data_IF_408114142258
#
_entry.id   IF_408114142258
#
_cell.length_a   1.000
_cell.length_b   1.000
_cell.length_c   1.000
_cell.angle_alpha   90.00
_cell.angle_beta   90.00
_cell.angle_gamma   90.00
#
_symmetry.space_group_name_H-M   'P 1'
#
loop_
_entity.id
_entity.type
_entity.pdbx_description
1 polymer ?
#
# COMPACT_ATOMS: atom_id res chain seq x y z
N UNK A 1 20.19 -5.06 77.24
CA UNK A 1 20.39 -3.65 76.67
C UNK A 1 21.33 -3.51 75.70
N UNK A 2 20.18 -3.38 74.32
CA UNK A 2 20.59 -2.67 73.18
C UNK A 2 19.50 -2.96 72.56
N UNK A 3 18.47 -2.21 72.27
CA UNK A 3 17.98 -2.16 71.21
C UNK A 3 18.13 -2.22 69.76
N UNK A 4 17.92 -3.23 68.63
CA UNK A 4 18.14 -3.42 67.17
C UNK A 4 16.58 -3.05 66.82
N UNK A 5 16.89 -1.53 65.84
CA UNK A 5 16.06 -1.51 65.62
C UNK A 5 15.51 -2.10 63.86
N UNK A 6 15.15 -2.68 63.28
CA UNK A 6 15.20 -3.43 62.63
C UNK A 6 13.95 -2.13 61.36
N UNK A 7 14.92 -1.56 60.11
CA UNK A 7 14.41 -0.15 59.38
C UNK A 7 13.73 -1.38 58.01
N UNK A 8 12.33 -1.83 57.96
CA UNK A 8 11.44 -2.22 56.96
C UNK A 8 11.65 -1.42 55.81
N UNK A 9 12.40 -1.60 55.07
CA UNK A 9 12.14 -0.41 53.79
C UNK A 9 10.49 -1.08 53.05
N UNK A 10 9.87 -0.15 52.90
CA UNK A 10 8.46 -0.28 52.61
C UNK A 10 8.57 0.02 50.43
N UNK A 11 8.93 -1.23 49.93
CA UNK A 11 8.77 -1.08 48.30
C UNK A 11 7.46 -0.33 48.15
N UNK A 12 7.41 1.08 47.79
CA UNK A 12 6.50 1.83 47.02
C UNK A 12 6.29 1.27 45.36
N UNK A 13 4.83 0.02 45.46
CA UNK A 13 4.43 0.09 44.26
C UNK A 13 4.73 1.05 43.29
N UNK A 14 4.91 1.84 42.50
CA UNK A 14 4.55 2.97 41.99
C UNK A 14 3.30 2.08 40.70
N UNK A 15 1.84 2.78 41.48
CA UNK A 15 1.13 2.26 40.50
C UNK A 15 0.85 3.09 38.71
N UNK A 16 0.85 2.37 38.42
CA UNK A 16 0.54 3.03 36.47
C UNK A 16 -0.87 3.87 37.00
N UNK A 17 -0.85 4.91 36.98
CA UNK A 17 -2.66 5.75 36.45
C UNK A 17 -2.70 5.35 35.39
N UNK A 18 -3.49 4.57 34.90
CA UNK A 18 -4.18 4.70 33.38
C UNK A 18 -5.04 5.43 33.69
N UNK A 19 -4.88 6.49 32.78
CA UNK A 19 -5.65 7.78 32.15
C UNK A 19 -6.92 6.77 31.99
N UNK A 20 -7.72 7.43 32.13
CA UNK A 20 -9.16 6.78 31.82
C UNK A 20 -9.22 8.00 31.25
N UNK A 21 -9.18 7.99 29.49
CA UNK A 21 -9.11 9.05 28.53
C UNK A 21 -11.40 8.79 28.02
N UNK A 22 -11.94 9.16 29.08
CA UNK A 22 -13.91 9.97 28.62
C UNK A 22 -13.32 10.33 26.94
N UNK A 23 -13.22 9.35 26.21
CA UNK A 23 -13.59 10.14 24.89
C UNK A 23 -14.82 10.22 24.89
N UNK A 24 -15.46 11.24 24.56
CA UNK A 24 -16.65 12.13 24.07
C UNK A 24 -17.29 10.95 22.85
N UNK A 25 -18.43 10.73 22.98
CA UNK A 25 -19.14 9.64 21.75
C UNK A 25 -18.99 10.54 20.61
N UNK A 26 -18.17 10.28 19.71
CA UNK A 26 -18.33 10.55 18.12
C UNK A 26 -19.10 11.40 17.60
N UNK A 27 -19.23 12.38 17.21
CA UNK A 27 -20.24 13.12 16.39
C UNK A 27 -20.76 12.26 15.50
N UNK A 28 -21.48 11.36 15.31
CA UNK A 28 -22.28 11.01 13.96
C UNK A 28 -23.42 11.13 13.62
N UNK A 29 -23.60 11.23 11.84
CA UNK A 29 -24.94 11.77 11.43
C UNK A 29 -24.95 10.76 10.22
N UNK A 30 -26.15 10.82 10.00
CA UNK A 30 -26.59 9.64 8.82
C UNK A 30 -26.98 11.61 7.69
N UNK A 31 -26.78 10.93 6.48
CA UNK A 31 -27.28 11.69 4.76
C UNK A 31 -27.67 10.69 4.28
N UNK A 32 -28.57 10.48 3.21
CA UNK A 32 -28.34 9.75 2.16
C UNK A 32 -28.15 10.63 0.77
N UNK A 33 -27.11 9.99 -0.07
CA UNK A 33 -27.07 10.63 -1.27
C UNK A 33 -27.28 9.19 -2.75
N UNK A 34 -27.88 9.86 -3.27
CA UNK A 34 -28.26 9.57 -4.52
C UNK A 34 -27.08 8.97 -5.12
N UNK A 35 -26.93 7.89 -6.40
CA UNK A 35 -25.17 7.57 -6.89
C UNK A 35 -25.24 8.90 -7.45
N UNK A 36 -25.77 9.51 -8.47
CA UNK A 36 -26.04 10.76 -9.39
C UNK A 36 -25.31 12.20 -8.36
N UNK A 37 -25.72 12.10 -7.08
CA UNK A 37 -25.29 13.01 -6.28
C UNK A 37 -23.88 12.60 -5.49
N UNK A 38 -23.35 11.28 -5.64
CA UNK A 38 -22.17 10.95 -5.09
C UNK A 38 -21.31 10.92 -6.05
N UNK A 39 -21.28 10.59 -7.10
CA UNK A 39 -19.96 11.16 -7.82
C UNK A 39 -20.36 12.24 -8.64
N UNK A 40 -21.34 13.26 -8.70
CA UNK A 40 -21.01 15.07 -8.92
C UNK A 40 -20.29 15.42 -8.03
N UNK A 41 -20.33 14.84 -6.37
CA UNK A 41 -19.64 15.48 -5.22
C UNK A 41 -18.22 15.21 -5.30
N UNK A 42 -17.91 13.93 -5.39
CA UNK A 42 -16.57 13.74 -6.21
C UNK A 42 -15.57 13.68 -7.39
N UNK A 43 -16.61 14.75 -8.36
CA UNK A 43 -16.20 15.52 -9.31
C UNK A 43 -15.47 16.48 -8.96
N UNK A 44 -16.74 17.32 -7.83
CA UNK A 44 -16.37 18.47 -7.32
C UNK A 44 -15.17 18.56 -6.29
N UNK A 45 -14.90 17.53 -6.03
CA UNK A 45 -13.53 17.39 -4.90
C UNK A 45 -14.27 17.28 -3.76
N UNK A 46 -15.83 17.89 -2.89
CA UNK A 46 -16.07 17.77 -1.62
C UNK A 46 -16.07 16.61 -1.27
N UNK A 47 -16.55 15.24 -2.27
CA UNK A 47 -15.83 13.71 -1.12
C UNK A 47 -14.53 13.55 -1.80
N UNK A 48 -13.69 13.35 -1.24
CA UNK A 48 -12.15 12.22 -1.41
C UNK A 48 -12.46 11.24 -1.35
N UNK A 49 -11.72 10.59 -2.56
CA UNK A 49 -11.53 9.06 -2.52
C UNK A 49 -10.01 8.99 -1.79
N UNK A 50 -9.49 10.29 -2.09
CA UNK A 50 -7.74 9.81 -1.50
C UNK A 50 -7.58 10.54 -0.16
N UNK A 51 -7.78 9.51 0.71
CA UNK A 51 -7.05 9.67 2.41
C UNK A 51 -5.99 8.61 2.37
N UNK A 52 -5.05 9.34 3.48
CA UNK A 52 -3.65 8.54 3.59
C UNK A 52 -3.90 6.99 3.93
N UNK A 53 -4.75 6.60 3.90
CA UNK A 53 -4.87 5.15 4.66
C UNK A 53 -5.62 4.61 3.86
N UNK A 54 -6.23 4.45 2.35
CA UNK A 54 -7.04 3.32 1.56
C UNK A 54 -5.95 3.35 0.05
N UNK A 55 -6.04 1.86 0.16
CA UNK A 55 -5.64 1.68 -1.18
C UNK A 55 -5.95 2.39 -2.08
N UNK A 56 -5.15 2.37 -3.59
CA UNK A 56 -5.37 2.88 -4.64
C UNK A 56 -6.96 2.03 -5.14
N UNK A 57 -7.54 2.41 -6.22
CA UNK A 57 -8.24 1.49 -6.95
C UNK A 57 -7.87 0.41 -7.36
N UNK A 58 -8.49 -0.73 -7.12
CA UNK A 58 -8.18 -2.07 -7.09
C UNK A 58 -9.37 -3.20 -7.72
N UNK A 59 -10.30 -3.00 -7.88
CA UNK A 59 -11.07 -3.80 -8.25
C UNK A 59 -11.18 -4.16 -9.88
N UNK A 60 -11.58 -5.02 -10.07
CA UNK A 60 -11.68 -5.65 -11.13
C UNK A 60 -12.97 -5.57 -11.66
N UNK A 61 -13.35 -5.73 -13.07
CA UNK A 61 -14.53 -5.40 -14.12
C UNK A 61 -15.64 -5.75 -13.20
N UNK A 62 -15.34 -7.34 -13.11
CA UNK A 62 -16.16 -8.42 -12.28
C UNK A 62 -16.84 -7.68 -11.20
N UNK A 63 -15.92 -7.46 -10.14
CA UNK A 63 -16.93 -6.62 -8.95
C UNK A 63 -17.35 -5.51 -8.89
N UNK A 64 -16.60 -4.88 -9.91
CA UNK A 64 -17.52 -3.80 -10.37
C UNK A 64 -18.98 -3.32 -11.05
N UNK A 65 -18.98 -4.82 -11.93
CA UNK A 65 -20.22 -5.03 -12.34
C UNK A 65 -21.10 -5.47 -11.58
N UNK A 66 -20.40 -6.81 -10.26
CA UNK A 66 -21.68 -7.01 -9.42
C UNK A 66 -21.93 -5.76 -8.60
N UNK A 67 -21.31 -4.82 -8.24
CA UNK A 67 -22.06 -3.37 -7.60
C UNK A 67 -23.23 -3.02 -8.18
N UNK A 68 -22.93 -2.82 -9.49
CA UNK A 68 -23.89 -2.05 -10.25
C UNK A 68 -25.31 -3.14 -10.07
N UNK A 69 -25.65 -4.61 -10.81
CA UNK A 69 -25.96 -5.28 -10.94
C UNK A 69 -26.85 -5.56 -8.89
N UNK A 70 -26.00 -5.40 -8.20
CA UNK A 70 -26.83 -5.15 -6.81
C UNK A 70 -27.44 -3.84 -6.45
N UNK A 71 -27.18 -2.72 -7.16
CA UNK A 71 -28.17 -1.78 -7.38
C UNK A 71 -29.15 -1.65 -8.11
N UNK A 72 -29.56 -2.41 -9.14
CA UNK A 72 -30.30 -2.64 -9.87
C UNK A 72 -31.98 -4.32 -9.11
N UNK A 73 -30.94 -5.03 -8.28
CA UNK A 73 -31.34 -6.23 -8.16
C UNK A 73 -31.70 -5.92 -6.67
N UNK A 74 -31.63 -5.19 -5.90
CA UNK A 74 -31.75 -4.96 -4.42
C UNK A 74 -30.90 -5.81 -3.45
N UNK A 75 -29.95 -6.21 -3.79
CA UNK A 75 -28.86 -6.58 -3.14
C UNK A 75 -28.07 -6.01 -2.04
N UNK A 76 -28.49 -5.96 -0.66
CA UNK A 76 -27.57 -5.22 0.19
C UNK A 76 -26.64 -4.55 0.16
N UNK A 77 -26.21 -3.32 0.05
CA UNK A 77 -25.08 -2.62 -0.05
C UNK A 77 -24.85 -1.56 1.29
N UNK A 78 -23.44 -2.07 1.69
CA UNK A 78 -22.84 -1.37 3.21
C UNK A 78 -23.39 -0.09 2.60
N UNK A 79 -23.59 0.77 3.94
CA UNK A 79 -23.14 1.55 4.04
C UNK A 79 -21.64 2.03 3.87
N UNK A 80 -21.67 3.54 3.47
CA UNK A 80 -20.70 4.35 3.16
C UNK A 80 -19.98 5.60 4.44
N UNK A 81 -18.78 5.05 4.72
CA UNK A 81 -18.34 5.73 6.44
C UNK A 81 -17.71 6.85 6.14
N UNK A 82 -17.82 7.92 6.25
CA UNK A 82 -16.52 9.34 6.14
C UNK A 82 -16.42 10.07 7.32
N UNK A 83 -15.33 11.08 6.77
CA UNK A 83 -14.76 11.94 8.16
C UNK A 83 -15.32 13.06 7.63
N UNK A 84 -15.73 13.97 7.77
CA UNK A 84 -16.14 15.83 7.72
C UNK A 84 -14.97 16.15 8.70
N UNK A 85 -14.57 17.19 7.17
CA UNK A 85 -13.60 18.16 8.21
C UNK A 85 -14.05 19.84 7.04
N UNK A 86 -14.43 20.71 7.73
CA UNK A 86 -14.85 22.34 7.35
C UNK A 86 -16.52 21.67 6.49
N UNK A 87 -15.97 21.80 5.14
CA UNK A 87 -17.33 21.30 3.99
C UNK A 87 -16.34 20.09 2.76
N UNK A 88 -15.60 19.07 3.15
CA UNK A 88 -14.68 18.15 2.46
C UNK A 88 -15.51 16.83 2.96
N UNK A 89 -15.43 15.51 2.66
CA UNK A 89 -16.23 14.37 3.39
C UNK A 89 -14.89 13.51 2.46
N UNK A 90 -14.14 12.87 3.72
CA UNK A 90 -13.23 12.11 3.20
C UNK A 90 -13.44 10.27 3.56
N UNK A 91 -14.09 9.96 2.27
CA UNK A 91 -14.25 8.29 2.39
C UNK A 91 -13.35 7.49 3.21
N UNK A 92 -14.07 6.88 4.34
CA UNK A 92 -13.30 5.79 5.65
C UNK A 92 -13.53 4.57 4.69
N UNK A 93 -14.75 4.17 4.80
CA UNK A 93 -14.64 3.19 3.34
C UNK A 93 -15.78 3.04 2.58
N UNK A 94 -15.79 2.75 1.59
CA UNK A 94 -16.64 2.73 0.44
C UNK A 94 -15.72 2.88 -0.99
N UNK A 95 -14.52 3.47 -0.90
CA UNK A 95 -13.89 3.82 -1.97
C UNK A 95 -14.06 3.24 -3.29
N UNK A 96 -13.66 2.38 -2.78
CA UNK A 96 -13.98 1.12 -4.70
C UNK A 96 -15.20 1.08 -4.79
N UNK A 97 -16.66 0.90 -3.96
CA UNK A 97 -17.86 1.10 -4.58
C UNK A 97 -18.07 2.64 -5.11
N UNK A 98 -17.62 3.91 -4.68
CA UNK A 98 -17.71 5.33 -4.99
C UNK A 98 -16.89 5.49 -6.15
N UNK A 99 -15.98 4.62 -6.20
CA UNK A 99 -15.27 5.00 -7.42
C UNK A 99 -15.80 4.20 -8.39
N UNK A 100 -16.26 3.38 -8.31
CA UNK A 100 -17.25 2.61 -9.52
C UNK A 100 -18.22 2.94 -9.86
N UNK A 101 -18.95 3.46 -8.91
CA UNK A 101 -20.40 4.19 -9.17
C UNK A 101 -20.45 5.51 -10.31
N UNK A 102 -18.95 6.48 -9.55
CA UNK A 102 -18.07 7.60 -10.82
C UNK A 102 -18.14 7.20 -12.00
N UNK A 103 -17.11 5.74 -11.88
CA UNK A 103 -16.78 4.91 -13.66
C UNK A 103 -17.85 4.66 -14.36
N UNK A 104 -19.10 4.26 -13.81
CA UNK A 104 -19.68 3.69 -14.46
C UNK A 104 -20.68 4.93 -14.96
N UNK A 105 -20.98 5.48 -14.12
CA UNK A 105 -21.67 7.06 -14.58
C UNK A 105 -21.04 8.00 -16.06
N UNK A 106 -19.78 7.68 -15.98
CA UNK A 106 -19.09 8.36 -16.72
C UNK A 106 -18.80 7.82 -17.99
N UNK A 107 -19.23 5.96 -18.09
CA UNK A 107 -18.78 5.14 -19.29
C UNK A 107 -17.71 4.75 -19.45
N UNK A 108 -17.05 4.34 -18.23
CA UNK A 108 -15.52 4.18 -18.21
C UNK A 108 -14.98 2.51 -18.42
N UNK A 109 -16.04 2.22 -17.90
CA UNK A 109 -16.21 0.62 -18.20
C UNK A 109 -17.53 0.02 -19.11
N UNK A 110 -17.63 -1.34 -19.33
CA UNK A 110 -19.03 -1.97 -19.47
C UNK A 110 -19.13 -2.99 -18.58
N UNK A 111 -20.40 -3.28 -18.44
CA UNK A 111 -20.92 -4.74 -17.37
C UNK A 111 -20.14 -5.79 -18.10
N UNK A 112 -19.67 -6.75 -17.10
CA UNK A 112 -19.47 -8.23 -16.97
C UNK A 112 -19.23 -8.88 -16.27
N UNK A 113 -20.00 -10.69 -16.81
CA UNK A 113 -20.14 -11.65 -16.01
C UNK A 113 -21.21 -11.65 -14.79
N UNK A 114 -22.04 -10.73 -15.27
CA UNK A 114 -23.34 -10.07 -14.09
C UNK A 114 -24.50 -11.16 -14.77
N UNK A 115 -25.66 -12.00 -13.45
CA UNK A 115 -26.39 -12.43 -14.12
C UNK A 115 -27.46 -11.81 -14.81
N UNK A 116 -28.46 -12.16 -16.14
CA UNK A 116 -29.25 -11.10 -16.03
C UNK A 116 -30.71 -10.78 -15.21
N UNK A 117 -31.21 -9.59 -15.78
CA UNK A 117 -32.01 -8.55 -14.60
C UNK A 117 -33.51 -8.86 -15.44
N UNK A 118 -34.71 -8.60 -14.30
CA UNK A 118 -35.81 -8.56 -14.42
C UNK A 118 -36.22 -7.20 -14.95
N UNK A 119 -36.88 -6.90 -15.91
CA UNK A 119 -37.06 -5.55 -15.99
C UNK A 119 -38.70 -5.47 -16.77
N UNK A 120 -39.61 -4.51 -15.78
CA UNK A 120 -40.48 -4.32 -16.08
C UNK A 120 -40.90 -2.89 -17.01
N UNK A 121 -41.40 -3.33 -17.83
CA UNK A 121 -42.21 -2.21 -18.77
C UNK A 121 -42.84 -2.22 -18.61
N UNK A 122 -43.84 -0.89 -18.97
CA UNK A 122 -45.03 -0.41 -18.81
C UNK A 122 -45.45 -0.01 -20.35
N UNK A 123 -46.56 -0.60 -20.72
CA UNK A 123 -46.70 -0.18 -22.13
C UNK A 123 -48.32 0.75 -21.88
N UNK A 124 -48.31 1.82 -22.90
CA UNK A 124 -49.81 2.25 -22.78
C UNK A 124 -49.99 2.29 -24.27
N UNK A 125 -51.49 1.31 -23.89
CA UNK A 125 -52.37 1.07 -25.34
C UNK A 125 -54.22 1.53 -25.03
N UNK A 126 -54.17 2.31 -25.84
CA UNK A 126 -55.53 2.87 -25.73
C UNK A 126 -56.21 3.25 -24.35
N UNK A 127 -54.82 4.18 -23.10
CA UNK A 127 -55.40 4.19 -22.03
C UNK A 127 -55.63 3.58 -20.90
N UNK A 128 -55.38 2.43 -21.61
CA UNK A 128 -54.67 1.21 -20.44
C UNK A 128 -53.31 0.69 -20.13
N UNK A 129 -52.98 1.07 -19.44
CA UNK A 129 -51.25 0.94 -18.43
C UNK A 129 -51.40 -0.70 -18.83
N UNK A 130 -50.64 -1.70 -19.20
CA UNK A 130 -50.25 -3.10 -19.07
C UNK A 130 -48.51 -2.98 -18.48
N UNK A 131 -48.06 -3.71 -17.95
CA UNK A 131 -47.10 -4.11 -17.33
C UNK A 131 -46.12 -5.74 -17.63
N UNK A 132 -45.38 -5.76 -18.02
CA UNK A 132 -44.65 -7.00 -18.65
C UNK A 132 -43.49 -7.06 -18.22
N UNK A 133 -43.14 -8.23 -18.02
CA UNK A 133 -41.46 -8.55 -17.37
C UNK A 133 -40.74 -8.72 -18.30
N UNK A 134 -39.69 -8.58 -18.61
CA UNK A 134 -38.47 -8.61 -19.41
C UNK A 134 -37.88 -9.44 -19.19
N UNK A 135 -36.19 -10.14 -19.76
CA UNK A 135 -35.56 -10.54 -19.08
C UNK A 135 -34.55 -9.50 -20.01
N UNK A 136 -33.73 -9.42 -19.42
CA UNK A 136 -32.33 -8.34 -20.28
C UNK A 136 -31.38 -8.55 -19.70
N UNK A 137 -30.15 -8.97 -20.70
CA UNK A 137 -28.94 -9.31 -20.17
C UNK A 137 -28.25 -7.92 -20.80
N UNK A 138 -27.68 -7.24 -20.01
CA UNK A 138 -27.04 -6.03 -19.86
C UNK A 138 -24.99 -6.38 -19.79
N UNK A 139 -24.76 -7.72 -19.72
CA UNK A 139 -23.65 -8.08 -20.18
C UNK A 139 -22.76 -6.88 -21.32
N UNK A 140 -21.57 -6.32 -21.50
CA UNK A 140 -21.32 -5.61 -22.49
C UNK A 140 -21.49 -4.74 -22.58
N UNK A 141 -22.79 -4.21 -21.81
CA UNK A 141 -23.29 -2.34 -21.91
C UNK A 141 -22.35 -1.75 -21.13
N UNK A 142 -22.24 -0.20 -21.00
CA UNK A 142 -21.70 0.66 -21.08
C UNK A 142 -23.30 1.55 -20.12
N UNK A 143 -22.98 2.67 -19.22
CA UNK A 143 -24.11 2.94 -18.85
C UNK A 143 -25.09 4.01 -19.98
N UNK A 144 -24.43 4.72 -20.83
CA UNK A 144 -25.57 5.38 -21.54
C UNK A 144 -25.72 4.40 -22.59
N UNK A 145 -25.38 3.00 -22.57
CA UNK A 145 -26.00 2.32 -23.62
C UNK A 145 -27.63 1.37 -22.84
N UNK A 146 -27.74 1.59 -21.76
CA UNK A 146 -28.62 0.64 -21.08
C UNK A 146 -30.20 1.68 -21.14
N UNK A 147 -31.02 1.12 -21.33
CA UNK A 147 -32.38 1.57 -21.42
C UNK A 147 -32.29 2.92 -20.50
N UNK A 148 -33.60 3.44 -20.43
CA UNK A 148 -33.36 5.08 -19.69
C UNK A 148 -34.13 5.09 -18.49
N UNK A 149 -34.97 4.07 -17.81
CA UNK A 149 -35.51 3.78 -16.60
C UNK A 149 -34.50 2.95 -15.94
N UNK A 150 -33.82 2.11 -16.73
CA UNK A 150 -32.65 1.31 -15.76
C UNK A 150 -31.54 2.50 -15.49
N UNK A 151 -30.45 3.52 -16.26
CA UNK A 151 -30.53 4.18 -16.39
C UNK A 151 -30.89 5.41 -14.98
N UNK A 152 -32.17 5.62 -14.78
CA UNK A 152 -32.53 6.87 -14.06
C UNK A 152 -32.74 5.44 -12.59
N UNK A 153 -33.08 4.14 -12.50
CA UNK A 153 -33.14 3.39 -11.26
C UNK A 153 -31.68 3.60 -10.90
N UNK A 154 -30.20 3.25 -11.91
CA UNK A 154 -29.07 3.56 -11.10
C UNK A 154 -28.94 4.98 -10.65
N UNK A 155 -28.86 6.38 -11.38
CA UNK A 155 -28.91 7.84 -11.08
C UNK A 155 -29.38 7.43 -9.48
N UNK A 156 -30.28 7.16 -9.21
CA UNK A 156 -31.58 7.81 -8.42
C UNK A 156 -31.45 6.92 -7.11
N UNK A 157 -30.58 5.51 -6.84
CA UNK A 157 -29.81 4.54 -6.30
C UNK A 157 -29.32 5.49 -5.11
N UNK A 158 -30.06 5.07 -3.61
CA UNK A 158 -30.09 6.17 -2.78
C UNK A 158 -29.10 5.24 -1.66
N UNK A 159 -27.45 5.83 -1.57
CA UNK A 159 -26.59 5.16 -0.71
C UNK A 159 -26.86 5.79 0.77
N UNK A 160 -26.59 4.84 1.78
CA UNK A 160 -26.65 5.69 3.33
C UNK A 160 -25.60 5.56 3.60
N UNK A 161 -25.15 7.05 3.93
CA UNK A 161 -23.71 7.65 4.25
C UNK A 161 -23.52 8.03 5.37
N UNK A 162 -22.99 7.59 6.39
CA UNK A 162 -22.56 7.69 7.69
C UNK A 162 -21.19 8.78 7.63
N UNK A 163 -21.53 9.80 8.69
CA UNK A 163 -20.08 10.79 8.65
C UNK A 163 -19.78 11.03 10.21
N UNK A 164 -18.41 11.44 10.28
CA UNK A 164 -17.97 11.54 11.83
C UNK A 164 -17.73 13.03 11.60
N UNK A 165 -18.19 13.55 12.60
CA UNK A 165 -17.74 15.19 12.28
C UNK A 165 -16.66 15.58 12.74
N UNK A 166 -15.26 16.42 13.01
CA UNK A 166 -13.99 16.63 13.70
C UNK A 166 -13.40 15.64 14.61
N UNK A 167 -13.73 14.47 13.84
CA UNK A 167 -12.57 13.53 14.08
C UNK A 167 -10.89 13.43 13.81
N UNK A 168 -10.67 13.12 15.32
CA UNK A 168 -8.64 13.37 14.49
C UNK A 168 -8.38 11.91 13.98
N UNK A 169 -7.36 11.92 13.48
CA UNK A 169 -6.26 11.37 12.57
C UNK A 169 -6.29 9.68 13.04
N UNK A 170 -6.16 9.50 14.68
CA UNK A 170 -5.98 8.63 15.77
C UNK A 170 -7.75 7.84 15.40
N UNK A 171 -8.15 8.65 15.90
CA UNK A 171 -9.90 8.06 15.90
C UNK A 171 -10.37 7.59 14.13
N UNK A 172 -9.60 8.03 12.88
CA UNK A 172 -9.91 8.03 11.50
C UNK A 172 -9.61 6.56 11.84
N UNK A 173 -7.96 6.44 12.31
CA UNK A 173 -7.43 5.08 12.48
C UNK A 173 -8.03 3.97 13.03
N UNK A 174 -8.49 4.09 14.02
CA UNK A 174 -9.56 3.07 14.68
C UNK A 174 -10.37 2.86 13.85
N UNK A 175 -11.13 3.80 13.48
CA UNK A 175 -12.37 3.94 12.88
C UNK A 175 -12.03 2.44 11.47
N UNK A 176 -11.04 2.82 10.42
CA UNK A 176 -10.51 2.23 9.68
C UNK A 176 -9.89 0.44 10.25
N UNK A 177 -9.24 0.16 11.70
CA UNK A 177 -9.55 -1.46 11.83
C UNK A 177 -10.90 -1.79 12.07
N UNK A 178 -11.42 -1.13 12.49
CA UNK A 178 -12.81 -1.52 13.13
C UNK A 178 -13.76 -1.72 11.81
N UNK A 179 -13.75 -1.05 10.62
CA UNK A 179 -14.70 -1.04 10.04
C UNK A 179 -14.39 -2.34 8.53
N UNK A 180 -12.84 -2.70 8.89
CA UNK A 180 -12.03 -3.78 7.92
C UNK A 180 -12.59 -4.92 9.13
N UNK A 181 -13.26 -5.13 9.58
CA UNK A 181 -13.16 -6.46 10.17
C UNK A 181 -12.05 -6.93 11.21
N UNK A 182 -11.63 -6.27 11.94
CA UNK A 182 -10.88 -6.33 12.42
C UNK A 182 -9.65 -6.51 12.37
N UNK A 183 -9.20 -6.76 10.45
CA UNK A 183 -8.27 -7.29 9.54
C UNK A 183 -7.10 -5.98 9.95
N UNK A 184 -6.04 -5.74 10.55
CA UNK A 184 -5.39 -4.96 11.11
C UNK A 184 -4.55 -4.35 9.96
N UNK A 185 -5.00 -3.06 9.44
CA UNK A 185 -4.11 -1.91 8.25
C UNK A 185 -3.11 -2.89 8.01
N UNK A 186 -2.59 -3.09 6.86
CA UNK A 186 -0.87 -3.32 6.61
C UNK A 186 -0.06 -2.33 6.99
N UNK A 187 1.15 -2.67 7.22
CA UNK A 187 2.20 -2.24 8.36
C UNK A 187 2.30 -0.39 7.03
N UNK A 188 2.40 -0.72 5.74
CA UNK A 188 2.12 0.36 5.02
C UNK A 188 0.98 1.82 4.85
N UNK A 189 -0.21 0.73 5.23
CA UNK A 189 -1.50 1.57 5.07
C UNK A 189 -1.66 2.27 6.96
N UNK A 190 -0.83 2.26 8.12
CA UNK A 190 -0.36 2.50 9.08
C UNK A 190 0.46 3.46 8.66
N UNK A 191 1.46 3.12 8.44
CA UNK A 191 2.82 4.55 7.83
C UNK A 191 1.98 5.71 7.02
N UNK A 192 1.00 5.12 6.46
CA UNK A 192 0.65 6.76 5.74
C UNK A 192 -0.26 7.60 6.46
N UNK A 193 -0.96 6.95 7.87
CA UNK A 193 -1.60 7.68 8.68
C UNK A 193 -0.94 8.16 9.82
N UNK A 194 0.64 7.68 10.10
CA UNK A 194 0.96 8.47 11.16
C UNK A 194 3.04 9.07 11.04
N UNK A 195 2.98 9.01 9.78
CA UNK A 195 4.18 9.16 9.20
C UNK A 195 4.37 10.97 8.76
N UNK A 196 4.81 11.90 9.20
CA UNK A 196 5.58 12.95 9.29
C UNK A 196 5.94 12.90 7.41
N UNK A 197 6.43 11.91 6.90
CA UNK A 197 7.64 11.58 5.76
C UNK A 197 6.96 11.44 4.47
N UNK A 198 5.32 11.52 5.09
CA UNK A 198 4.32 10.90 3.85
C UNK A 198 4.77 11.69 2.14
N UNK A 199 4.85 13.02 2.17
CA UNK A 199 5.10 13.41 1.48
C UNK A 199 6.46 13.49 0.89
N UNK A 200 7.52 13.39 1.47
CA UNK A 200 8.78 12.90 1.07
C UNK A 200 9.06 11.41 0.33
N UNK A 201 8.28 10.48 1.03
CA UNK A 201 8.14 8.85 0.77
C UNK A 201 7.05 9.29 -0.72
N UNK A 202 6.16 9.88 -1.11
CA UNK A 202 5.63 9.56 -2.57
C UNK A 202 6.58 10.65 -3.81
N UNK A 203 7.22 11.34 -3.27
CA UNK A 203 8.01 12.04 -4.15
C UNK A 203 9.39 11.14 -4.94
N UNK A 204 10.05 10.66 -3.77
CA UNK A 204 10.64 9.41 -4.54
C UNK A 204 10.42 8.09 -4.96
N UNK A 205 8.69 7.93 -4.58
CA UNK A 205 8.17 6.76 -5.09
C UNK A 205 7.82 7.17 -6.83
N UNK A 206 8.18 8.36 -6.99
CA UNK A 206 8.10 8.46 -8.56
C UNK A 206 9.79 8.01 -9.30
N UNK A 207 10.37 7.43 -8.33
CA UNK A 207 11.74 6.94 -9.30
C UNK A 207 11.59 6.13 -9.67
N UNK A 208 12.29 6.04 -11.03
CA UNK A 208 12.04 4.77 -12.02
C UNK A 208 12.25 3.56 -11.70
N UNK A 209 13.04 3.46 -11.13
CA UNK A 209 13.03 1.42 -10.18
C UNK A 209 12.05 1.53 -9.66
N UNK A 210 11.14 2.10 -9.65
CA UNK A 210 9.76 1.22 -9.29
C UNK A 210 8.72 0.74 -10.00
N UNK A 211 8.98 1.47 -11.16
CA UNK A 211 8.07 0.88 -12.40
C UNK A 211 9.05 -0.12 -12.83
N UNK A 212 10.01 -0.08 -12.76
CA UNK A 212 11.18 -1.33 -13.66
C UNK A 212 10.69 -2.78 -12.31
N UNK A 213 10.81 -2.67 -11.40
CA UNK A 213 10.97 -3.47 -10.35
C UNK A 213 9.66 -3.98 -9.87
N UNK A 214 8.66 -3.15 -9.85
CA UNK A 214 7.22 -3.76 -9.56
C UNK A 214 6.06 -3.60 -10.35
N UNK A 215 4.99 -4.24 -10.42
CA UNK A 215 3.78 -4.03 -11.05
C UNK A 215 2.74 -3.33 -10.49
N UNK A 216 1.79 -2.54 -11.68
CA UNK A 216 1.29 -1.79 -11.41
C UNK A 216 0.64 -1.71 -10.28
N UNK A 217 -0.07 -3.17 -10.01
CA UNK A 217 -0.65 -3.60 -8.97
C UNK A 217 -0.62 -3.60 -7.57
N UNK A 218 1.32 -3.89 -7.54
CA UNK A 218 1.81 -4.23 -6.51
C UNK A 218 2.23 -2.40 -5.55
N UNK A 219 1.84 -1.25 -6.90
CA UNK A 219 2.41 0.45 -6.78
C UNK A 219 0.66 0.67 -6.27
N UNK A 220 -0.15 0.51 -6.84
CA UNK A 220 -1.59 0.93 -6.60
C UNK A 220 -1.59 -0.02 -4.65
N UNK A 221 -0.94 -1.36 -4.08
CA UNK A 221 -0.95 -1.30 -2.92
C UNK A 221 0.09 -0.96 -1.76
N UNK A 222 0.68 0.30 -2.78
CA UNK A 222 2.03 1.40 -1.85
C UNK A 222 3.07 0.52 -1.88
N UNK A 223 3.57 -0.87 -2.66
CA UNK A 223 4.80 -1.46 -2.07
C UNK A 223 5.77 -0.95 -2.57
N UNK A 224 5.56 0.37 -3.08
CA UNK A 224 6.89 1.42 -3.53
C UNK A 224 7.13 1.89 -2.51
N UNK A 225 6.19 2.44 -1.53
CA UNK A 225 6.30 3.33 -0.29
C UNK A 225 6.63 2.40 0.90
N UNK A 226 6.47 1.17 0.71
CA UNK A 226 6.92 0.04 1.83
C UNK A 226 8.44 -0.30 1.90
N UNK A 227 8.65 -0.55 0.47
CA UNK A 227 10.54 -0.25 0.08
C UNK A 227 11.19 0.94 0.68
N UNK A 228 10.89 2.15 0.04
CA UNK A 228 11.46 3.72 0.73
C UNK A 228 11.26 2.97 2.32
N UNK A 229 10.53 2.89 2.85
CA UNK A 229 10.47 2.77 4.67
C UNK A 229 11.49 1.92 4.84
N UNK A 230 11.38 0.80 4.57
CA UNK A 230 11.97 0.17 4.92
C UNK A 230 13.74 0.25 4.77
N UNK A 231 13.96 0.46 3.35
CA UNK A 231 15.46 1.13 2.95
C UNK A 231 16.13 2.18 3.88
N UNK A 232 15.29 3.07 4.13
CA UNK A 232 15.32 3.98 5.16
C UNK A 232 15.78 3.71 6.82
N UNK A 233 14.84 2.54 6.98
CA UNK A 233 14.98 1.62 8.48
C UNK A 233 16.13 1.44 8.14
N UNK A 234 16.72 0.53 7.33
CA UNK A 234 18.37 -0.23 7.00
C UNK A 234 19.31 0.94 7.25
N UNK A 235 19.04 1.95 6.43
CA UNK A 235 20.14 2.77 6.56
C UNK A 235 20.11 3.67 8.20
N UNK A 236 18.85 3.82 8.70
CA UNK A 236 19.48 4.72 10.18
C UNK A 236 19.33 3.51 11.15
N UNK A 237 19.11 2.37 11.31
CA UNK A 237 18.63 1.33 12.39
C UNK A 237 19.77 0.38 12.31
N UNK A 238 20.36 -0.04 13.05
CA UNK A 238 21.59 -0.88 13.37
C UNK A 238 20.46 -2.43 13.66
N UNK A 239 19.69 -2.63 14.34
CA UNK A 239 18.57 -3.29 14.78
C UNK A 239 17.13 -3.20 14.22
N UNK A 240 17.09 -3.00 12.67
CA UNK A 240 16.00 -2.61 12.23
C UNK A 240 15.34 -4.16 11.97
N UNK A 241 13.66 -4.32 12.37
CA UNK A 241 12.70 -5.45 11.82
C UNK A 241 11.72 -4.55 10.79
N UNK A 242 11.40 -5.80 9.87
CA UNK A 242 10.46 -5.37 8.83
C UNK A 242 9.09 -6.21 9.11
N UNK A 243 9.02 -6.27 10.00
CA UNK A 243 7.72 -7.20 11.11
C UNK A 243 6.41 -5.58 10.71
N UNK A 244 5.35 -6.14 11.07
CA UNK A 244 4.21 -5.48 10.98
C UNK A 244 4.49 -4.22 12.29
N UNK A 245 4.42 -5.19 13.47
CA UNK A 245 4.80 -4.80 14.58
C UNK A 245 6.01 -3.47 15.09
N UNK A 246 6.95 -4.45 14.92
CA UNK A 246 8.19 -3.28 14.75
C UNK A 246 7.92 -2.09 13.81
N UNK A 247 7.59 -2.11 12.52
CA UNK A 247 7.33 -0.98 12.12
C UNK A 247 6.16 -0.13 12.43
N UNK A 248 5.18 -0.59 13.12
CA UNK A 248 3.97 0.51 13.62
C UNK A 248 4.68 1.13 14.66
N UNK A 249 5.43 0.44 15.46
CA UNK A 249 6.16 1.40 16.54
C UNK A 249 6.57 2.68 16.45
N UNK A 250 7.42 2.70 15.13
CA UNK A 250 8.19 3.93 14.59
C UNK A 250 7.76 4.34 13.99
N UNK A 251 6.33 4.37 13.37
CA UNK A 251 6.44 5.05 12.38
C UNK A 251 6.10 6.32 12.21
N UNK A 252 5.69 7.02 13.81
CA UNK A 252 5.02 8.38 14.45
C UNK A 252 6.69 9.33 14.26
N UNK A 253 8.19 8.28 14.47
CA UNK A 253 9.38 8.73 14.75
C UNK A 253 9.78 8.76 12.98
N UNK A 254 9.20 8.00 11.62
CA UNK A 254 10.10 8.50 10.73
C UNK A 254 9.58 9.93 10.09
N UNK A 255 11.52 10.53 9.90
CA UNK A 255 10.99 11.80 9.38
C UNK A 255 12.42 11.16 8.83
N UNK A 256 12.52 11.76 7.10
CA UNK A 256 13.14 11.73 6.20
C UNK A 256 13.57 12.95 5.82
N UNK A 257 15.41 13.51 6.22
CA UNK A 257 15.31 14.64 5.75
C UNK A 257 15.93 14.92 4.30
N UNK A 258 16.05 15.55 4.02
CA UNK A 258 16.77 15.71 2.32
C UNK A 258 17.63 15.23 2.31
N UNK A 259 19.20 15.31 3.06
CA UNK A 259 20.34 14.49 2.96
C UNK A 259 19.91 13.12 2.87
N UNK A 260 19.05 12.61 3.45
CA UNK A 260 18.52 10.70 3.70
C UNK A 260 18.13 10.68 2.26
N UNK A 261 16.83 11.67 1.90
CA UNK A 261 16.22 11.25 0.45
C UNK A 261 17.35 11.44 -0.61
N UNK A 262 18.55 12.22 -0.81
CA UNK A 262 19.57 12.26 -1.55
C UNK A 262 20.02 10.86 -1.55
N UNK A 263 20.29 10.33 -0.31
CA UNK A 263 20.66 8.93 -0.51
C UNK A 263 19.82 7.95 -0.99
N UNK A 264 19.31 7.81 -0.49
CA UNK A 264 17.87 6.52 -0.84
C UNK A 264 18.05 7.07 -2.63
N UNK A 265 17.77 8.06 -2.98
CA UNK A 265 17.45 8.63 -4.05
C UNK A 265 19.17 8.09 -5.27
N UNK A 266 20.37 7.94 -4.76
CA UNK A 266 21.40 7.56 -5.00
C UNK A 266 21.44 6.99 -4.98
N UNK A 267 21.64 5.36 -4.05
CA UNK A 267 21.15 4.22 -3.97
C UNK A 267 19.88 3.47 -5.29
N UNK A 268 19.08 4.01 -5.13
CA UNK A 268 18.00 3.93 -5.84
C UNK A 268 18.78 4.16 -7.43
N UNK A 269 18.88 5.20 -8.14
CA UNK A 269 19.64 5.38 -9.34
C UNK A 269 21.08 4.21 -9.58
N UNK A 270 21.47 4.09 -8.49
CA UNK A 270 22.99 3.38 -8.60
C UNK A 270 22.27 1.66 -9.20
N UNK A 271 21.41 1.22 -8.45
CA UNK A 271 20.66 -0.15 -8.84
C UNK A 271 20.00 -0.07 -9.62
N UNK A 272 19.03 1.29 -10.47
CA UNK A 272 19.03 1.12 -11.48
C UNK A 272 20.11 0.87 -13.11
N UNK A 273 21.10 1.87 -12.66
CA UNK A 273 21.96 1.50 -13.75
C UNK A 273 23.11 0.22 -13.72
N UNK A 274 23.06 -0.66 -12.91
CA UNK A 274 23.56 -1.62 -12.42
C UNK A 274 22.76 -2.92 -13.38
N UNK A 275 21.02 -2.42 -12.82
CA UNK A 275 20.03 -3.34 -13.55
C UNK A 275 19.78 -3.54 -15.34
N UNK A 276 20.15 -1.99 -15.64
CA UNK A 276 20.90 -1.95 -16.93
C UNK A 276 21.98 -2.35 -17.51
N UNK A 277 22.91 -2.22 -16.63
CA UNK A 277 24.10 -2.42 -17.46
C UNK A 277 24.39 -4.26 -17.31
N UNK A 278 24.12 -4.50 -16.24
CA UNK A 278 23.60 -6.16 -16.27
C UNK A 278 22.76 -7.40 -17.84
N UNK A 279 22.00 -6.37 -18.30
CA UNK A 279 20.94 -6.51 -19.24
C UNK A 279 21.79 -6.26 -20.58
N UNK A 280 22.72 -5.12 -20.52
CA UNK A 280 23.30 -5.38 -21.99
C UNK A 280 24.76 -5.56 -21.95
N UNK A 281 25.47 -6.31 -20.73
CA UNK A 281 26.28 -6.04 -21.06
C UNK A 281 26.94 -8.03 -20.79
N UNK A 282 25.65 -8.80 -20.36
CA UNK A 282 25.97 -9.93 -20.30
C UNK A 282 25.70 -11.03 -21.50
N UNK A 283 26.80 -11.75 -21.88
CA UNK A 283 26.68 -12.62 -22.78
C UNK A 283 25.85 -13.45 -23.40
N UNK A 284 24.66 -14.12 -22.36
CA UNK A 284 24.02 -14.71 -22.16
C UNK A 284 22.63 -13.70 -21.98
N UNK A 285 21.56 -13.56 -22.61
CA UNK A 285 20.14 -13.15 -22.46
C UNK A 285 19.40 -13.15 -21.55
N UNK A 286 19.73 -14.55 -21.51
CA UNK A 286 18.31 -15.37 -20.35
C UNK A 286 18.67 -15.52 -19.17
N UNK A 287 20.34 -15.41 -19.13
CA UNK A 287 20.75 -15.28 -17.92
C UNK A 287 21.11 -13.87 -17.43
N UNK A 288 21.23 -13.00 -18.62
CA UNK A 288 21.03 -11.25 -17.96
C UNK A 288 19.74 -11.26 -17.63
N UNK A 289 18.85 -11.41 -17.99
CA UNK A 289 17.30 -11.27 -17.87
C UNK A 289 17.27 -11.52 -16.46
N UNK A 290 17.95 -12.91 -15.74
CA UNK A 290 17.18 -13.70 -14.88
C UNK A 290 17.96 -12.85 -13.64
N UNK A 291 19.45 -12.29 -13.73
CA UNK A 291 20.33 -11.86 -12.84
C UNK A 291 19.39 -10.26 -12.71
N UNK A 292 19.18 -10.18 -13.38
CA UNK A 292 18.61 -8.64 -13.03
C UNK A 292 17.18 -8.42 -12.59
N UNK A 293 16.59 -9.14 -13.26
CA UNK A 293 15.45 -9.37 -12.41
C UNK A 293 15.51 -9.91 -10.75
N UNK A 294 16.45 -10.44 -10.33
CA UNK A 294 17.32 -10.95 -9.11
C UNK A 294 17.43 -9.51 -8.41
N UNK A 295 18.08 -8.85 -9.11
CA UNK A 295 18.57 -7.34 -8.69
C UNK A 295 17.44 -6.60 -7.90
N UNK A 296 16.12 -6.47 -8.53
CA UNK A 296 15.27 -5.41 -8.49
C UNK A 296 14.19 -6.16 -7.59
N UNK A 297 14.10 -7.64 -7.67
CA UNK A 297 12.80 -8.38 -6.64
C UNK A 297 13.13 -7.46 -5.13
N UNK A 298 12.33 -7.48 -4.51
CA UNK A 298 12.17 -6.37 -3.22
C UNK A 298 12.77 -7.20 -2.34
N UNK A 299 13.08 -8.38 -1.84
CA UNK A 299 13.97 -8.33 -0.75
C UNK A 299 15.53 -8.47 -0.96
N UNK A 300 15.96 -8.41 -2.48
CA UNK A 300 17.14 -8.56 -3.39
C UNK A 300 17.59 -6.79 -3.24
N UNK A 301 16.91 -6.38 -3.36
CA UNK A 301 16.52 -4.67 -3.78
C UNK A 301 17.01 -3.50 -2.36
N UNK A 302 15.76 -4.35 -1.30
CA UNK A 302 16.05 -3.69 -0.04
C UNK A 302 17.44 -4.03 0.53
N UNK A 303 18.20 -5.31 0.51
CA UNK A 303 19.37 -5.98 0.81
C UNK A 303 20.78 -4.61 0.27
N UNK A 304 20.40 -4.79 -1.35
CA UNK A 304 21.38 -4.33 -2.26
C UNK A 304 21.40 -2.44 -1.61
N UNK A 305 20.67 -1.91 -0.64
CA UNK A 305 20.43 -0.13 -0.81
C UNK A 305 21.75 0.16 0.28
N UNK A 306 21.93 -0.29 1.20
CA UNK A 306 23.05 0.31 2.05
C UNK A 306 24.59 0.13 1.21
N UNK A 307 24.59 -1.27 0.19
CA UNK A 307 25.54 -1.14 -0.30
C UNK A 307 25.95 -0.24 -1.54
N UNK A 308 24.52 -0.24 -2.42
CA UNK A 308 24.50 0.86 -3.18
C UNK A 308 24.83 2.40 -3.16
N UNK A 309 24.26 2.78 -1.42
CA UNK A 309 25.34 3.94 -0.87
C UNK A 309 26.86 3.66 -0.88
N UNK A 310 26.84 2.71 -0.41
CA UNK A 310 28.53 2.31 0.43
C UNK A 310 29.04 2.41 -1.45
N UNK A 311 28.75 2.49 -2.27
CA UNK A 311 29.69 1.74 -3.77
C UNK A 311 30.05 3.32 -3.97
N UNK A 312 29.60 4.15 -3.33
CA UNK A 312 29.52 5.75 -4.42
C UNK A 312 29.92 6.79 -2.99
N UNK A 313 30.30 5.93 -1.94
CA UNK A 313 31.11 6.67 -1.00
C UNK A 313 32.88 5.97 -1.40
N UNK A 314 32.70 4.72 -1.49
CA UNK A 314 33.87 4.23 -2.26
C UNK A 314 34.58 4.64 -3.41
N UNK A 315 33.70 5.00 -3.72
CA UNK A 315 34.37 5.57 -5.35
C UNK A 315 34.11 4.38 -6.76
N UNK A 316 33.28 3.54 -6.11
CA UNK A 316 33.22 2.50 -6.72
C UNK A 316 32.27 2.60 -8.35
N UNK A 317 32.56 2.47 -9.51
CA UNK A 317 32.44 2.39 -10.75
C UNK A 317 30.85 1.93 -11.20
N UNK A 318 29.88 1.90 -11.48
CA UNK A 318 28.65 1.54 -11.83
C UNK A 318 28.88 0.29 -12.83
N UNK A 319 30.09 0.22 -13.56
CA UNK A 319 30.79 -1.13 -14.13
C UNK A 319 30.82 -2.13 -12.93
N UNK A 320 31.99 -1.95 -12.32
CA UNK A 320 32.35 -2.77 -10.91
C UNK A 320 31.51 -3.15 -10.26
N UNK A 321 30.48 -1.92 -9.82
CA UNK A 321 29.52 -2.72 -8.93
C UNK A 321 28.46 -3.71 -9.56
N UNK A 322 28.36 -3.32 -10.92
CA UNK A 322 27.29 -4.20 -12.01
C UNK A 322 27.79 -5.38 -11.70
N UNK A 323 29.13 -5.81 -12.10
CA UNK A 323 29.60 -6.51 -12.08
C UNK A 323 29.62 -7.93 -10.60
N UNK A 324 30.15 -6.96 -9.62
CA UNK A 324 29.72 -7.71 -8.30
C UNK A 324 28.59 -8.41 -7.98
N UNK A 325 27.64 -7.39 -8.32
CA UNK A 325 26.35 -7.72 -8.57
C UNK A 325 25.69 -9.57 -9.52
N UNK A 326 26.29 -8.66 -10.22
CA UNK A 326 25.96 -9.96 -11.60
C UNK A 326 26.65 -11.63 -11.17
N UNK A 327 27.81 -11.30 -10.24
CA UNK A 327 28.64 -12.62 -9.38
C UNK A 327 27.80 -13.17 -8.25
N UNK A 328 27.60 -11.93 -7.46
CA UNK A 328 26.94 -12.49 -6.15
C UNK A 328 25.63 -13.50 -6.94
N UNK A 329 24.59 -12.49 -7.86
CA UNK A 329 23.19 -13.62 -8.12
C UNK A 329 23.44 -14.15 -9.02
N UNK A 330 24.55 -14.75 -9.73
CA UNK A 330 24.40 -15.63 -10.55
C UNK A 330 24.09 -17.11 -10.55
N UNK A 331 24.08 -17.38 -8.81
CA UNK A 331 23.56 -18.28 -8.51
C UNK A 331 22.70 -19.75 -9.25
N UNK A 332 22.14 -20.70 -9.13
CA UNK A 332 20.89 -21.36 -9.96
C UNK A 332 19.41 -20.84 -9.29
N UNK A 333 18.72 -21.16 -10.29
CA UNK A 333 17.49 -20.79 -9.90
C UNK A 333 16.68 -19.06 -9.55
N UNK A 334 16.64 -19.31 -8.28
CA UNK A 334 16.13 -17.67 -7.61
C UNK A 334 16.71 -17.47 -6.50
N UNK A 335 18.44 -18.46 -6.27
CA UNK A 335 19.70 -18.11 -5.32
C UNK A 335 20.61 -17.40 -5.68
N UNK A 336 21.33 -16.88 -4.51
CA UNK A 336 22.64 -16.29 -4.60
C UNK A 336 23.95 -17.25 -4.94
N UNK A 337 24.52 -17.33 -5.09
CA UNK A 337 26.06 -18.05 -5.26
C UNK A 337 25.98 -18.19 -3.32
N UNK A 338 25.68 -17.50 -2.35
CA UNK A 338 25.79 -17.84 -1.11
C UNK A 338 24.69 -18.29 -0.26
N UNK A 339 24.50 -19.48 -0.04
CA UNK A 339 24.05 -20.40 0.40
C UNK A 339 23.17 -19.73 1.67
N UNK A 340 23.55 -19.22 2.41
CA UNK A 340 23.70 -18.48 4.18
C UNK A 340 22.77 -16.96 3.69
N UNK A 341 23.21 -16.21 2.63
CA UNK A 341 22.29 -15.38 2.43
C UNK A 341 20.63 -15.62 1.52
N UNK A 342 21.00 -16.64 0.92
CA UNK A 342 19.37 -17.62 0.65
C UNK A 342 18.78 -18.07 1.11
N UNK A 343 19.07 -18.69 2.30
CA UNK A 343 18.41 -19.06 3.44
C UNK A 343 17.55 -18.13 4.25
N UNK A 344 18.19 -16.82 4.12
CA UNK A 344 17.77 -16.15 4.98
C UNK A 344 17.07 -14.99 4.32
N UNK A 345 16.93 -14.74 2.64
CA UNK A 345 16.35 -14.52 2.24
C UNK A 345 14.62 -14.87 1.71
N UNK A 346 13.95 -15.92 2.45
CA UNK A 346 13.15 -16.96 2.33
C UNK A 346 11.79 -16.05 3.09
N UNK A 347 11.33 -17.44 3.20
CA UNK A 347 10.19 -17.33 4.22
C UNK A 347 10.78 -16.42 5.68
N UNK A 348 10.72 -15.49 6.28
CA UNK A 348 10.89 -14.71 7.98
C UNK A 348 11.85 -13.64 7.10
N UNK A 349 12.09 -13.44 5.91
CA UNK A 349 13.26 -12.95 5.14
C UNK A 349 12.92 -11.39 6.42
N UNK A 350 11.78 -10.68 6.87
CA UNK A 350 11.64 -9.74 7.58
C UNK A 350 12.10 -9.43 9.13
N UNK A 351 12.49 -10.50 9.81
CA UNK A 351 12.83 -10.77 10.96
C UNK A 351 14.10 -10.22 11.16
N UNK A 352 14.77 -9.74 12.61
CA UNK A 352 15.63 -8.89 12.38
C UNK A 352 17.23 -9.59 12.52
N UNK A 353 17.32 -10.95 12.70
CA UNK A 353 18.66 -12.33 12.41
C UNK A 353 18.56 -12.50 11.03
N UNK A 354 17.33 -12.52 10.28
CA UNK A 354 17.58 -12.74 8.66
C UNK A 354 17.65 -11.74 8.28
N UNK A 355 17.70 -10.26 8.54
CA UNK A 355 18.30 -9.06 8.06
C UNK A 355 19.55 -8.98 7.92
N UNK A 356 19.98 -9.20 9.29
CA UNK A 356 21.30 -8.96 9.65
C UNK A 356 22.26 -9.91 8.68
N UNK A 357 22.10 -11.22 8.52
CA UNK A 357 22.87 -12.33 8.17
C UNK A 357 22.92 -11.96 6.77
N UNK A 358 21.67 -11.72 5.82
CA UNK A 358 21.54 -11.04 4.39
C UNK A 358 22.81 -9.70 4.29
N UNK A 359 22.97 -8.92 5.48
CA UNK A 359 23.62 -7.96 5.32
C UNK A 359 24.98 -8.43 5.36
N UNK A 360 25.68 -9.30 6.22
CA UNK A 360 26.40 -9.88 6.68
C UNK A 360 27.12 -10.41 5.50
N UNK A 361 26.28 -11.63 4.97
CA UNK A 361 26.63 -12.05 3.53
C UNK A 361 27.10 -11.06 2.31
N UNK A 362 26.34 -10.34 2.00
CA UNK A 362 26.66 -8.93 1.00
C UNK A 362 28.01 -8.20 1.81
N UNK A 363 28.57 -8.14 2.64
CA UNK A 363 28.97 -7.33 3.54
C UNK A 363 30.79 -7.95 3.16
N UNK A 364 30.46 -9.37 3.31
CA UNK A 364 31.42 -10.15 3.22
C UNK A 364 31.71 -10.37 1.42
N UNK A 365 31.09 -10.52 1.04
CA UNK A 365 31.16 -10.46 -0.56
C UNK A 365 31.47 -9.17 -1.33
N UNK A 366 30.80 -8.08 -0.81
CA UNK A 366 31.36 -6.87 -0.99
C UNK A 366 33.27 -6.65 -1.03
N UNK A 367 33.32 -6.36 0.21
CA UNK A 367 34.40 -6.75 0.71
C UNK A 367 35.92 -7.62 -0.30
N UNK A 368 35.60 -8.94 -0.42
CA UNK A 368 36.24 -9.34 -0.98
C UNK A 368 36.50 -8.87 -2.32
N UNK A 369 35.28 -8.64 -2.75
CA UNK A 369 35.16 -8.08 -4.51
C UNK A 369 36.49 -7.08 -5.07
N UNK A 370 36.31 -5.78 -3.93
CA UNK A 370 36.64 -4.50 -3.85
C UNK A 370 37.66 -3.94 -3.39
N UNK A 371 37.92 -5.07 -2.03
CA UNK A 371 39.39 -4.57 -1.61
C UNK A 371 39.99 -6.36 -0.77
N UNK A 372 39.67 -7.33 -1.54
CA UNK A 372 40.22 -8.61 -0.90
C UNK A 372 41.74 -8.85 -1.55
N UNK A 373 42.22 -7.82 -2.71
CA UNK A 373 43.16 -7.85 -2.91
C UNK A 373 44.60 -7.13 -1.77
N UNK A 374 44.14 -6.19 -1.03
CA UNK A 374 44.83 -5.14 -0.20
C UNK A 374 44.88 -6.15 0.81
N UNK A 375 44.32 -7.39 1.69
CA UNK A 375 44.92 -7.98 2.74
C UNK A 375 46.12 -9.17 2.84
N UNK A 376 46.25 -9.36 1.92
CA UNK A 376 47.56 -10.23 1.32
C UNK A 376 49.54 -9.35 1.63
N UNK A 377 48.51 -8.41 1.66
CA UNK A 377 49.96 -6.92 1.33
C UNK A 377 50.80 -6.17 2.62
N UNK A 378 49.40 -6.33 3.96
CA UNK A 378 49.77 -5.90 5.17
C UNK A 378 50.56 -7.36 6.15
#
# INVERSE_FOLDING_TARGET
MCYNKSTTETQAHKGRKRKRYFTMAMNRANINWTAKNLAKRIEKGEVTTENAVQRGFVWDNDKQSLLIHSMLTGYPIPPFFMSKNDNVYSLLDGKQRATTVKRFLNDEFALKNIPEIEHEVTTEVDGESTTTTEILDINGKKFSELPEDIQDTIKDYSFNMVYFDGITDDEVSEMFCRLNNGKPLSAIELTRVKTKALATIREIAQHPIFSTALTEAAIKKYTDEDIIIKSWLLMNKADCSFETKAVRAIMADIDITDEERAELETAYSRILDAYNWIKVNTFDPKLANKIAKRVVTRTHLLSIVPFAVQSVEDNISVERFSKWLMEFYAGTRSASIDENYNDNARQGSGKPENIKRRNTALANSYNAFFFGDEAETA
#
